data_IF_776386351329
#
_entry.id   IF_776386351329
#
_cell.length_a   1.000
_cell.length_b   1.000
_cell.length_c   1.000
_cell.angle_alpha   90.00
_cell.angle_beta   90.00
_cell.angle_gamma   90.00
#
_symmetry.space_group_name_H-M   'P 1'
#
loop_
_entity.id
_entity.type
_entity.pdbx_description
1 polymer ?
#
# COMPACT_ATOMS: atom_id res chain seq x y z
N UNK A 1 21.07 6.16 7.81
CA UNK A 1 20.21 6.87 7.61
C UNK A 1 18.96 5.41 7.75
N UNK A 2 17.61 5.89 6.96
CA UNK A 2 16.71 5.26 6.61
C UNK A 2 16.52 4.83 5.19
N UNK A 3 16.40 3.67 5.36
CA UNK A 3 16.77 2.86 3.72
C UNK A 3 15.91 3.85 2.62
N UNK A 4 16.48 3.99 1.58
CA UNK A 4 15.88 5.03 0.67
C UNK A 4 14.53 4.03 0.26
N UNK A 5 13.11 4.56 0.28
CA UNK A 5 12.00 3.92 -0.10
C UNK A 5 11.40 4.93 -1.21
N UNK A 6 11.69 4.30 -2.52
CA UNK A 6 11.77 4.64 -3.65
C UNK A 6 9.60 5.01 -3.64
N UNK A 7 9.28 4.09 -3.33
CA UNK A 7 7.94 3.61 -4.05
C UNK A 7 6.72 4.34 -2.50
N UNK A 8 5.88 5.25 -2.97
CA UNK A 8 5.28 5.72 -1.87
C UNK A 8 3.96 4.44 -1.46
N UNK A 9 3.44 3.92 -2.34
CA UNK A 9 2.57 2.47 -1.96
C UNK A 9 3.01 1.26 -2.83
N UNK A 10 2.74 0.09 -2.15
CA UNK A 10 3.05 -0.76 -3.44
C UNK A 10 1.59 -1.60 -3.05
N UNK A 11 1.15 -2.80 -3.93
CA UNK A 11 0.42 -4.04 -4.05
C UNK A 11 0.64 -5.23 -4.60
N UNK A 12 0.76 -6.11 -4.21
CA UNK A 12 0.58 -7.52 -4.66
C UNK A 12 -0.19 -8.73 -4.41
N UNK A 13 -1.34 -9.07 -5.41
CA UNK A 13 -2.36 -9.95 -4.83
C UNK A 13 -3.60 -10.23 -5.40
N UNK A 14 -3.36 -11.89 -6.02
CA UNK A 14 -4.37 -12.15 -6.81
C UNK A 14 -5.64 -11.59 -6.58
N UNK A 15 -6.83 -11.96 -7.56
CA UNK A 15 -8.20 -11.81 -7.28
C UNK A 15 -8.82 -12.60 -6.49
N UNK A 16 -9.03 -11.55 -5.21
CA UNK A 16 -9.93 -12.13 -3.67
C UNK A 16 -10.95 -10.72 -3.56
N UNK A 17 -12.26 -11.57 -3.55
CA UNK A 17 -13.29 -10.72 -3.46
C UNK A 17 -13.66 -9.64 -4.19
N UNK A 18 -14.85 -9.32 -4.79
CA UNK A 18 -15.51 -8.13 -5.88
C UNK A 18 -14.74 -7.22 -6.36
N UNK A 19 -13.71 -5.99 -5.07
CA UNK A 19 -12.92 -5.33 -5.13
C UNK A 19 -11.60 -5.29 -5.73
N UNK A 20 -11.23 -6.44 -6.31
CA UNK A 20 -9.66 -6.25 -6.78
C UNK A 20 -9.69 -6.19 -7.59
N UNK A 21 -10.58 -7.19 -8.90
CA UNK A 21 -10.44 -7.08 -10.22
C UNK A 21 -10.65 -5.30 -10.59
N UNK A 22 -11.52 -4.81 -9.74
CA UNK A 22 -12.31 -3.13 -10.09
C UNK A 22 -10.85 -2.49 -9.81
N UNK A 23 -9.81 -2.49 -8.85
CA UNK A 23 -8.89 -1.94 -8.26
C UNK A 23 -7.65 -2.26 -9.44
N UNK A 24 -7.69 -3.57 -9.68
CA UNK A 24 -6.81 -3.66 -11.01
C UNK A 24 -7.03 -3.29 -12.41
N UNK A 25 -7.94 -3.48 -12.78
CA UNK A 25 -8.29 -2.62 -13.98
C UNK A 25 -7.77 -1.46 -13.90
N UNK A 26 -8.05 -0.60 -12.70
CA UNK A 26 -7.93 0.93 -12.70
C UNK A 26 -6.90 1.16 -11.90
N UNK A 27 -5.97 0.61 -11.57
CA UNK A 27 -4.41 1.12 -10.76
C UNK A 27 -3.15 0.37 -11.51
N UNK A 28 -3.78 -0.73 -12.28
CA UNK A 28 -2.25 -1.90 -12.20
C UNK A 28 -1.80 -0.86 -13.80
N UNK A 29 -0.58 -0.38 -13.63
CA UNK A 29 0.48 -0.18 -14.31
C UNK A 29 0.12 1.45 -14.65
N UNK A 30 -0.81 1.95 -13.59
CA UNK A 30 -1.07 3.48 -13.68
C UNK A 30 -0.54 4.58 -13.27
N UNK A 31 0.35 4.12 -12.10
CA UNK A 31 1.63 4.88 -11.42
C UNK A 31 2.44 4.43 -11.06
N UNK A 32 3.42 4.97 -11.43
CA UNK A 32 5.20 4.24 -10.73
C UNK A 32 5.61 4.71 -9.79
N UNK A 33 5.00 5.74 -8.80
CA UNK A 33 5.53 5.74 -7.96
C UNK A 33 4.03 4.55 -6.70
N UNK A 34 3.45 4.18 -7.15
CA UNK A 34 2.49 3.00 -6.35
C UNK A 34 2.15 1.90 -7.41
N UNK A 35 3.18 1.01 -7.56
CA UNK A 35 3.16 -0.29 -8.49
C UNK A 35 2.29 -1.67 -7.67
N UNK A 36 1.41 -1.50 -8.87
CA UNK A 36 -0.05 -2.79 -8.42
C UNK A 36 0.61 -3.81 -9.16
N UNK A 37 0.21 -5.18 -8.53
CA UNK A 37 0.73 -6.03 -9.19
C UNK A 37 -0.44 -7.37 -9.06
N UNK A 38 -1.21 -8.13 -10.01
CA UNK A 38 -1.89 -9.02 -10.00
C UNK A 38 -0.98 -10.17 -8.89
N UNK A 39 -0.28 -10.28 -9.97
CA UNK A 39 0.62 -11.56 -9.67
C UNK A 39 2.14 -10.98 -9.24
N UNK A 40 2.98 -11.23 -8.58
CA UNK A 40 4.07 -10.12 -8.49
C UNK A 40 5.12 -11.37 -9.83
N UNK A 41 5.71 -10.73 -10.64
CA UNK A 41 6.46 -11.80 -10.96
C UNK A 41 7.80 -12.72 -10.54
N UNK A 42 8.26 -13.78 -10.92
CA UNK A 42 8.63 -15.05 -10.16
C UNK A 42 10.08 -14.10 -9.77
N UNK A 43 10.71 -12.97 -10.53
CA UNK A 43 11.97 -12.83 -10.77
C UNK A 43 12.20 -11.78 -9.66
N UNK A 44 11.19 -11.10 -8.97
CA UNK A 44 11.14 -10.03 -7.95
C UNK A 44 10.48 -10.87 -6.36
N UNK A 45 11.17 -9.98 -5.97
CA UNK A 45 10.71 -10.18 -4.32
C UNK A 45 10.16 -9.58 -3.43
N UNK A 46 8.99 -9.99 -2.89
CA UNK A 46 7.57 -9.20 -2.18
C UNK A 46 8.62 -8.50 -0.54
N UNK A 47 9.21 -9.32 -0.39
CA UNK A 47 9.61 -8.32 0.88
C UNK A 47 10.92 -7.18 0.44
N UNK A 48 11.47 -6.94 -0.59
CA UNK A 48 12.23 -5.96 -1.43
C UNK A 48 11.21 -4.44 -1.78
N UNK A 49 9.92 -5.36 -2.25
CA UNK A 49 9.04 -4.05 -2.68
C UNK A 49 8.13 -4.19 -1.11
N UNK A 50 7.51 -4.22 -0.28
CA UNK A 50 7.64 -3.91 1.14
C UNK A 50 8.47 -3.24 1.42
N UNK A 51 9.87 -3.62 1.60
CA UNK A 51 11.55 -2.86 2.13
C UNK A 51 11.11 -1.59 2.08
N UNK A 52 10.90 -1.24 0.17
CA UNK A 52 11.07 0.14 -0.49
C UNK A 52 10.08 0.70 -0.80
N UNK A 53 8.70 0.75 -0.16
CA UNK A 53 7.56 1.24 0.22
C UNK A 53 7.13 2.02 1.23
N UNK A 54 6.94 2.74 1.10
CA UNK A 54 6.16 3.58 2.41
C UNK A 54 4.63 2.87 3.18
N UNK A 55 3.39 2.73 1.67
CA UNK A 55 2.47 1.99 2.47
C UNK A 55 2.30 0.70 2.01
N UNK A 56 1.52 -0.13 1.90
CA UNK A 56 0.77 -0.96 1.47
C UNK A 56 -0.49 -0.60 0.78
N UNK A 57 -1.23 -1.27 -0.30
CA UNK A 57 -2.81 -1.07 -0.37
C UNK A 57 -2.91 -2.56 0.31
N UNK A 58 -4.18 -1.96 1.13
CA UNK A 58 -4.68 -3.38 1.69
C UNK A 58 -6.75 -3.09 1.36
N UNK A 59 -6.70 -4.11 0.04
CA UNK A 59 -7.93 -3.96 -0.92
C UNK A 59 -8.66 -5.22 -0.30
N UNK A 60 -9.10 -5.42 1.16
CA UNK A 60 -9.78 -6.05 1.89
C UNK A 60 -11.43 -4.93 1.98
N UNK A 61 -11.47 -5.42 1.71
CA UNK A 61 -13.14 -4.38 1.42
C UNK A 61 -14.15 -4.47 2.51
N UNK A 62 -13.23 -5.04 4.03
CA UNK A 62 -14.55 -5.24 4.73
C UNK A 62 -15.15 -3.71 5.55
N UNK A 63 -14.81 -2.59 4.68
CA UNK A 63 -15.63 -1.06 5.37
C UNK A 63 -16.01 -0.48 4.32
N UNK A 64 -15.76 -1.33 2.43
CA UNK A 64 -16.70 -0.82 1.78
C UNK A 64 -18.10 -1.29 1.97
N UNK A 65 -19.12 -0.31 2.07
CA UNK A 65 -20.02 -1.01 2.22
C UNK A 65 -20.79 -1.70 0.42
N UNK A 66 -21.41 -2.89 0.88
CA UNK A 66 -21.02 -3.85 -0.45
C UNK A 66 -21.94 -3.45 -1.76
N UNK A 67 -23.37 -2.54 -1.51
CA UNK A 67 -24.30 -1.62 -1.83
C UNK A 67 -23.57 -0.43 -2.74
N UNK A 68 -21.62 -0.44 -2.30
CA UNK A 68 -20.83 0.84 -3.49
C UNK A 68 -20.01 -0.04 -4.04
N UNK A 69 -20.05 -1.46 -4.07
CA UNK A 69 -19.22 -2.14 -4.82
C UNK A 69 -19.44 -1.94 -6.36
N UNK A 70 -20.80 -2.34 -6.79
CA UNK A 70 -21.32 -2.09 -8.03
C UNK A 70 -20.95 -0.61 -8.64
N UNK A 71 -20.38 0.25 -8.12
CA UNK A 71 -20.47 1.70 -8.44
C UNK A 71 -19.09 2.15 -7.91
N UNK A 72 -18.19 1.63 -7.26
CA UNK A 72 -16.81 1.57 -7.31
C UNK A 72 -16.26 2.54 -8.28
N UNK A 73 -16.28 1.27 -9.75
CA UNK A 73 -15.57 1.84 -10.85
C UNK A 73 -16.31 3.33 -11.05
N UNK A 74 -17.61 3.61 -11.15
CA UNK A 74 -18.18 4.82 -11.00
C UNK A 74 -17.27 5.86 -10.54
N UNK A 75 -16.67 5.87 -9.05
CA UNK A 75 -16.30 6.46 -7.98
C UNK A 75 -15.12 6.88 -7.98
N UNK A 76 -14.10 5.82 -8.78
CA UNK A 76 -12.90 5.36 -8.96
C UNK A 76 -12.55 6.86 -10.59
N UNK A 77 -13.59 6.69 -11.44
CA UNK A 77 -13.46 7.19 -12.53
C UNK A 77 -13.75 8.66 -12.41
N UNK A 78 -14.79 8.98 -11.28
CA UNK A 78 -15.20 10.47 -11.35
C UNK A 78 -14.05 10.94 -10.54
N UNK A 79 -12.64 10.73 -10.17
CA UNK A 79 -11.94 11.78 -9.55
C UNK A 79 -11.11 12.07 -10.43
N UNK A 80 -11.23 13.40 -10.34
CA UNK A 80 -10.33 14.37 -11.75
C UNK A 80 -8.72 14.04 -11.45
N UNK A 81 -7.83 13.64 -12.10
CA UNK A 81 -6.52 13.33 -11.90
C UNK A 81 -6.25 14.95 -10.93
N UNK A 82 -6.59 16.19 -11.05
CA UNK A 82 -6.08 16.91 -10.53
C UNK A 82 -6.37 16.85 -8.71
N UNK A 83 -7.11 15.80 -8.48
CA UNK A 83 -7.76 15.37 -7.63
C UNK A 83 -6.74 14.81 -6.79
N UNK A 84 -6.65 13.48 -7.99
CA UNK A 84 -5.87 12.21 -7.19
C UNK A 84 -4.41 12.74 -7.17
N UNK A 85 -3.75 13.93 -7.55
CA UNK A 85 -2.73 14.62 -7.56
C UNK A 85 -2.69 15.35 -5.96
N UNK A 86 -3.68 15.61 -6.00
CA UNK A 86 -3.65 16.61 -4.29
C UNK A 86 -3.87 15.43 -3.44
N UNK A 87 -4.43 14.39 -3.27
CA UNK A 87 -4.44 13.42 -2.31
C UNK A 87 -3.22 12.56 -1.95
N UNK A 88 -2.79 12.28 -3.45
CA UNK A 88 -1.21 11.73 -3.56
C UNK A 88 -0.10 12.50 -2.61
N UNK A 89 -0.28 13.96 -3.01
CA UNK A 89 0.98 15.15 -2.74
C UNK A 89 0.49 14.80 -0.65
N UNK A 90 -0.84 15.01 -0.12
CA UNK A 90 -1.29 15.00 0.91
C UNK A 90 -0.54 13.49 1.66
N UNK A 91 -0.37 12.36 0.88
CA UNK A 91 0.11 11.13 1.46
C UNK A 91 1.49 11.07 1.86
N UNK A 92 2.07 12.63 0.23
CA UNK A 92 3.85 12.36 0.88
C UNK A 92 4.28 13.24 1.97
N UNK A 93 3.00 13.91 2.01
CA UNK A 93 3.37 15.12 3.46
C UNK A 93 3.25 14.50 4.85
N UNK A 94 2.21 13.39 5.19
CA UNK A 94 2.38 12.76 6.12
C UNK A 94 3.53 11.72 6.05
N UNK A 95 3.81 11.16 4.94
CA UNK A 95 5.02 9.90 5.15
C UNK A 95 6.33 9.98 6.05
N UNK A 96 6.05 11.32 6.05
CA UNK A 96 7.43 12.32 6.93
C UNK A 96 7.01 11.27 8.12
N UNK A 97 6.30 11.30 8.96
CA UNK A 97 5.73 11.13 10.40
C UNK A 97 6.11 8.78 10.52
N UNK A 98 6.01 8.51 9.18
CA UNK A 98 6.26 6.81 9.13
C UNK A 98 7.71 6.27 8.80
N UNK A 99 8.56 6.71 9.76
CA UNK A 99 9.59 6.27 9.58
C UNK A 99 10.04 4.87 10.24
N UNK A 100 10.17 3.79 9.91
CA UNK A 100 11.05 2.41 9.77
C UNK A 100 12.65 3.11 9.63
N UNK A 101 13.35 2.70 11.02
CA UNK A 101 14.84 3.16 10.99
C UNK A 101 15.45 1.85 10.93
N UNK A 102 16.92 1.69 9.83
CA UNK A 102 17.19 0.59 9.69
C UNK A 102 19.00 1.06 9.94
N UNK A 103 19.68 0.88 10.96
CA UNK A 103 19.65 0.04 12.05
C UNK A 103 18.05 0.76 13.31
N UNK A 104 17.44 0.08 14.13
CA UNK A 104 16.42 0.70 14.79
C UNK A 104 16.88 1.79 15.72
N UNK A 105 16.20 2.73 15.56
CA UNK A 105 16.71 3.93 16.62
C UNK A 105 15.79 3.17 18.13
N UNK A 106 16.88 4.33 19.25
CA UNK A 106 15.98 4.61 20.64
C UNK A 106 14.79 4.67 20.30
N UNK A 107 13.71 4.22 20.49
CA UNK A 107 12.03 4.61 20.80
C UNK A 107 11.52 4.48 19.50
N UNK A 108 12.24 4.09 18.50
CA UNK A 108 11.61 3.61 17.00
C UNK A 108 10.13 2.67 17.53
N UNK A 109 9.06 3.73 17.64
CA UNK A 109 7.65 2.57 18.00
C UNK A 109 7.35 1.63 16.78
N UNK A 110 8.12 1.48 15.24
CA UNK A 110 7.68 0.08 14.30
C UNK A 110 8.55 -1.24 14.81
N UNK A 111 9.66 -0.82 15.54
CA UNK A 111 10.59 -1.40 15.91
C UNK A 111 10.17 -2.45 16.95
N UNK A 112 9.75 -1.45 17.84
CA UNK A 112 8.89 -1.82 19.76
C UNK A 112 8.06 -2.76 18.61
N UNK A 113 6.95 -2.26 18.17
CA UNK A 113 5.27 -3.10 17.98
C UNK A 113 5.58 -4.29 16.93
N UNK A 114 6.54 -4.05 16.30
CA UNK A 114 6.72 -5.17 15.16
C UNK A 114 7.31 -6.47 16.03
N UNK A 115 8.45 -6.27 16.97
CA UNK A 115 8.67 -7.14 18.17
C UNK A 115 8.09 -8.06 19.35
N UNK A 116 6.82 -6.72 19.51
CA UNK A 116 5.48 -7.18 20.15
C UNK A 116 5.03 -8.45 19.01
N UNK A 117 4.01 -7.79 18.07
CA UNK A 117 4.15 -8.75 17.08
C UNK A 117 4.10 -10.28 16.84
N UNK A 118 5.58 -10.43 16.95
CA UNK A 118 6.82 -11.17 16.69
C UNK A 118 6.73 -11.87 18.23
N UNK A 119 6.59 -11.78 19.14
CA UNK A 119 6.19 -12.68 20.16
C UNK A 119 4.85 -12.88 20.53
N UNK A 120 3.88 -12.65 19.69
CA UNK A 120 2.18 -12.96 20.03
C UNK A 120 2.47 -14.09 18.65
N UNK A 121 3.26 -14.29 17.59
CA UNK A 121 3.23 -15.31 16.70
C UNK A 121 3.88 -16.48 17.10
N UNK A 122 4.98 -16.43 17.87
CA UNK A 122 5.69 -17.33 18.66
C UNK A 122 5.30 -18.48 19.84
N UNK A 123 4.15 -18.01 19.91
CA UNK A 123 4.03 -18.50 21.36
C UNK A 123 2.06 -19.53 21.04
#
# INVERSE_FOLDING_TARGET
>A
MASPRPHLAFFAGGVHGPIRPILLDHWKQRDPDMPVFEYLPKHLNYYDFMRSSKFCFCPSGYEVDVSEIPRLKEILMSISDEKYQSLKRNLRYVRRHFELNDPPKRYDAFHMTLHSIWLLEAT
#
